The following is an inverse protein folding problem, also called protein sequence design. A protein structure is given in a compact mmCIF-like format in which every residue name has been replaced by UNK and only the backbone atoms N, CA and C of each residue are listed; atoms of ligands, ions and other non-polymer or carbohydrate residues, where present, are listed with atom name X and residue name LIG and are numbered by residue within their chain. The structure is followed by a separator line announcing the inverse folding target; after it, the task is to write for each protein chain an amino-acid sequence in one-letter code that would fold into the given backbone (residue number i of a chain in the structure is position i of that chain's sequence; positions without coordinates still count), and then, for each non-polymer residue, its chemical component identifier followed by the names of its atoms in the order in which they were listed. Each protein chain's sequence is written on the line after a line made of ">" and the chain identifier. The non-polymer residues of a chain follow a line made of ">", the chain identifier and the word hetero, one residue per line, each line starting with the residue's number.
data_IF_668116692506
#
_entry.id   IF_668116692506
#
_cell.length_a   1.000
_cell.length_b   1.000
_cell.length_c   1.000
_cell.angle_alpha   90.00
_cell.angle_beta   90.00
_cell.angle_gamma   90.00
#
_symmetry.space_group_name_H-M   'P 1'
#
loop_
_entity.id
_entity.type
_entity.pdbx_description
1 polymer ?
#
# COMPACT_ATOMS: atom_id res chain seq x y z
N UNK A 1 -16.35 -15.41 -2.25
CA UNK A 1 -15.62 -13.85 -2.12
C UNK A 1 -16.60 -12.87 -2.69
N UNK A 2 -17.07 -11.81 -2.49
CA UNK A 2 -17.84 -10.86 -2.80
C UNK A 2 -16.70 -9.76 -3.79
N UNK A 3 -17.68 -9.98 -4.98
CA UNK A 3 -16.67 -9.54 -6.17
C UNK A 3 -16.92 -7.56 -6.55
N UNK A 4 -15.90 -7.19 -5.41
CA UNK A 4 -15.54 -5.46 -5.15
C UNK A 4 -15.26 -4.55 -6.36
N UNK A 5 -14.85 -5.47 -7.35
CA UNK A 5 -14.03 -4.69 -8.47
C UNK A 5 -14.49 -6.04 -9.64
N UNK A 6 -14.97 -5.90 -10.54
CA UNK A 6 -15.64 -6.80 -11.14
C UNK A 6 -13.94 -7.63 -12.21
N UNK A 7 -14.03 -8.49 -12.54
CA UNK A 7 -13.23 -8.22 -13.49
C UNK A 7 -12.67 -7.70 -14.78
N UNK A 8 -14.00 -6.94 -15.33
CA UNK A 8 -14.20 -6.73 -16.69
C UNK A 8 -13.68 -4.43 -16.18
N UNK A 9 -13.80 -4.95 -14.43
CA UNK A 9 -13.46 -3.03 -14.22
C UNK A 9 -12.59 -2.26 -14.97
N UNK A 10 -12.82 -1.01 -14.98
CA UNK A 10 -11.62 -0.13 -15.61
C UNK A 10 -10.34 -0.48 -14.95
N UNK A 11 -10.29 -0.38 -13.87
CA UNK A 11 -9.43 -0.62 -12.67
C UNK A 11 -8.33 -2.02 -13.16
N UNK A 12 -9.18 -2.77 -13.62
CA UNK A 12 -8.67 -4.22 -13.53
C UNK A 12 -7.85 -4.38 -15.25
N UNK A 13 -8.46 -4.22 -16.25
CA UNK A 13 -9.00 -4.15 -17.45
C UNK A 13 -7.99 -3.22 -18.40
N UNK A 14 -7.68 -1.61 -17.74
CA UNK A 14 -6.99 -0.80 -18.64
C UNK A 14 -5.17 -0.80 -17.85
N UNK A 15 -4.41 -0.68 -18.70
CA UNK A 15 -3.16 -1.04 -18.54
C UNK A 15 -2.72 0.29 -16.98
N UNK A 16 -2.69 -0.99 -15.98
CA UNK A 16 -2.70 0.63 -15.17
C UNK A 16 -1.10 0.36 -14.39
N UNK A 17 -0.28 -0.81 -14.95
CA UNK A 17 1.12 -0.96 -15.04
C UNK A 17 1.68 1.01 -15.16
N UNK A 18 2.71 1.01 -14.78
CA UNK A 18 3.22 2.72 -14.38
C UNK A 18 4.52 1.82 -14.42
N UNK A 19 5.51 3.19 -14.81
CA UNK A 19 6.99 2.70 -15.18
C UNK A 19 7.70 2.02 -13.56
N UNK A 20 7.15 1.96 -12.93
CA UNK A 20 7.65 1.25 -11.16
C UNK A 20 6.73 -0.02 -11.48
N UNK A 21 5.15 0.16 -11.54
CA UNK A 21 4.97 -0.96 -11.00
C UNK A 21 4.16 -2.10 -12.42
N UNK A 22 5.09 -3.09 -12.66
CA UNK A 22 5.34 -3.68 -13.49
C UNK A 22 4.31 -4.88 -13.87
N UNK A 23 3.64 -5.05 -12.66
CA UNK A 23 2.68 -6.33 -12.01
C UNK A 23 1.01 -5.84 -12.04
N UNK A 24 0.50 -6.29 -13.52
CA UNK A 24 -0.89 -6.00 -12.90
C UNK A 24 -1.76 -6.49 -11.95
N UNK A 25 -3.06 -5.80 -11.64
CA UNK A 25 -3.76 -6.32 -10.28
C UNK A 25 -4.24 -7.36 -10.99
N UNK A 26 -4.63 -8.54 -10.17
CA UNK A 26 -5.37 -9.72 -10.13
C UNK A 26 -6.20 -9.40 -9.25
N UNK A 27 -7.70 -9.98 -9.83
CA UNK A 27 -8.80 -9.35 -9.49
C UNK A 27 -9.14 -10.31 -8.14
N UNK A 28 -8.63 -11.13 -7.68
CA UNK A 28 -8.79 -12.18 -6.56
C UNK A 28 -8.47 -11.62 -5.52
N UNK A 29 -6.77 -11.26 -5.57
CA UNK A 29 -6.05 -10.30 -4.69
C UNK A 29 -6.64 -8.93 -4.30
N UNK A 30 -6.94 -8.35 -5.12
CA UNK A 30 -7.81 -6.94 -4.69
C UNK A 30 -8.81 -7.29 -4.12
N UNK A 31 -9.89 -8.05 -4.63
CA UNK A 31 -11.28 -8.15 -4.43
C UNK A 31 -10.94 -8.71 -2.61
N UNK A 32 -9.75 -9.85 -2.45
CA UNK A 32 -9.42 -10.32 -1.34
C UNK A 32 -9.04 -9.13 -0.08
N UNK A 33 -8.07 -8.11 -0.63
CA UNK A 33 -7.67 -7.20 0.16
C UNK A 33 -8.83 -6.09 0.57
N UNK A 34 -9.89 -5.95 -0.61
CA UNK A 34 -10.90 -4.84 0.03
C UNK A 34 -11.80 -5.36 0.89
N UNK A 35 -12.20 -6.94 1.16
CA UNK A 35 -12.91 -7.62 1.67
C UNK A 35 -12.22 -7.32 3.24
N UNK A 36 -11.31 -7.73 3.45
CA UNK A 36 -10.40 -7.90 4.52
C UNK A 36 -10.02 -6.22 5.13
N UNK A 37 -9.42 -5.30 4.33
CA UNK A 37 -9.52 -3.81 4.88
C UNK A 37 -10.84 -3.00 5.01
N UNK A 38 -11.47 -3.04 3.93
CA UNK A 38 -12.80 -2.07 4.45
C UNK A 38 -14.06 -2.76 4.38
N UNK A 39 -14.36 -3.85 3.84
CA UNK A 39 -15.74 -4.41 4.21
C UNK A 39 -15.88 -5.46 5.27
N UNK A 40 -14.68 -5.36 6.37
CA UNK A 40 -14.78 -5.89 7.52
C UNK A 40 -14.53 -4.84 8.29
N UNK A 41 -14.64 -3.76 7.98
CA UNK A 41 -14.20 -2.53 8.40
C UNK A 41 -15.39 -1.62 8.73
N UNK A 42 -16.52 -1.74 8.30
CA UNK A 42 -17.45 -0.21 7.86
C UNK A 42 -17.61 0.42 8.97
N UNK A 43 -16.83 0.49 10.39
CA UNK A 43 -16.74 1.90 11.50
C UNK A 43 -15.99 2.87 10.97
N UNK A 44 -15.05 2.13 10.13
CA UNK A 44 -13.61 2.91 9.50
C UNK A 44 -14.46 3.16 7.91
N UNK A 45 -15.03 3.11 7.31
CA UNK A 45 -15.98 3.43 5.94
C UNK A 45 -16.76 4.20 5.86
N UNK A 46 -17.85 3.71 6.25
CA UNK A 46 -19.27 4.29 6.28
C UNK A 46 -19.54 5.42 6.91
N UNK A 47 -19.57 6.62 5.90
CA UNK A 47 -19.65 7.79 5.99
C UNK A 47 -18.49 8.56 6.50
N UNK A 48 -17.53 7.94 6.26
CA UNK A 48 -15.88 8.61 6.65
C UNK A 48 -15.38 9.26 5.08
N UNK A 49 -14.84 10.30 5.63
CA UNK A 49 -14.05 11.44 4.88
C UNK A 49 -12.34 10.54 4.73
N UNK A 50 -12.00 10.21 3.65
CA UNK A 50 -11.17 9.05 3.53
C UNK A 50 -9.82 9.61 2.95
N UNK A 51 -8.37 10.24 3.69
CA UNK A 51 -6.87 10.42 2.72
C UNK A 51 -6.56 8.87 2.31
N UNK A 52 -6.38 8.44 0.90
CA UNK A 52 -5.51 7.07 0.84
C UNK A 52 -4.04 7.49 0.00
N UNK A 53 -3.19 7.10 0.97
CA UNK A 53 -1.83 7.49 1.11
C UNK A 53 -1.14 6.60 0.20
N UNK A 54 -0.63 7.27 -1.05
CA UNK A 54 -0.03 5.98 -2.26
C UNK A 54 -1.13 5.65 -3.06
N UNK A 55 -1.98 6.62 -3.22
CA UNK A 55 -3.52 5.93 -3.59
C UNK A 55 -3.42 5.27 -5.17
N UNK A 56 -2.63 5.45 -5.85
CA UNK A 56 -1.93 4.69 -7.37
C UNK A 56 -3.15 5.16 -8.24
N UNK A 57 -3.92 4.29 -8.67
CA UNK A 57 -5.21 4.76 -9.29
C UNK A 57 -6.27 4.53 -8.30
N UNK A 58 -6.16 4.99 -7.42
CA UNK A 58 -7.69 4.97 -6.91
C UNK A 58 -8.51 3.85 -6.51
N UNK A 59 -8.28 2.55 -6.58
CA UNK A 59 -8.75 1.25 -6.33
C UNK A 59 -9.37 1.02 -5.01
N UNK A 60 -8.82 1.43 -4.36
CA UNK A 60 -9.29 1.24 -2.34
C UNK A 60 -10.14 2.41 -2.22
N UNK A 61 -9.61 3.99 -2.93
CA UNK A 61 -10.51 4.85 -2.87
C UNK A 61 -11.87 4.66 -3.52
N UNK A 62 -12.02 3.95 -4.66
CA UNK A 62 -13.12 3.60 -5.14
C UNK A 62 -13.93 2.60 -4.85
N UNK A 63 -13.27 1.31 -4.10
CA UNK A 63 -14.06 0.62 -3.23
C UNK A 63 -14.52 0.81 -1.84
N UNK A 64 -13.70 1.76 -1.59
CA UNK A 64 -14.72 2.44 -0.44
C UNK A 64 -15.97 3.39 -0.61
N UNK A 65 -15.77 4.59 -1.58
CA UNK A 65 -17.20 5.07 -2.04
C UNK A 65 -17.96 4.06 -2.22
N UNK A 66 -17.73 2.84 -3.11
CA UNK A 66 -19.29 1.77 -3.13
C UNK A 66 -19.50 0.92 -1.43
N UNK A 67 -18.78 1.14 -0.48
CA UNK A 67 -18.91 0.66 0.64
C UNK A 67 -19.36 1.50 1.81
N UNK A 68 -19.94 2.83 0.91
CA UNK A 68 -20.25 4.02 1.60
C UNK A 68 -19.44 4.83 2.34
N UNK A 69 -18.18 5.45 1.91
CA UNK A 69 -17.40 5.88 2.49
C UNK A 69 -18.16 7.78 1.94
N UNK A 70 -17.90 8.71 2.41
CA UNK A 70 -18.48 9.66 2.67
C UNK A 70 -17.82 10.73 0.79
N UNK A 71 -16.25 11.00 0.92
CA UNK A 71 -15.74 11.33 0.01
C UNK A 71 -14.17 10.45 0.13
N UNK A 72 -13.78 10.62 -0.91
CA UNK A 72 -12.32 10.41 -0.80
C UNK A 72 -10.58 11.45 -1.34
N UNK A 73 -9.74 11.74 -0.40
CA UNK A 73 -8.84 12.27 -1.22
C UNK A 73 -7.55 11.37 -1.21
N UNK A 74 -7.32 11.09 -2.94
CA UNK A 74 -6.18 10.49 -2.71
C UNK A 74 -4.94 11.22 -2.77
N UNK A 75 -3.41 10.48 -2.62
CA UNK A 75 -2.20 11.14 -2.88
C UNK A 75 -1.24 10.31 -3.05
N UNK A 76 -0.69 10.51 -3.83
CA UNK A 76 1.01 9.54 -5.44
C UNK A 76 1.63 11.06 -5.56
N UNK A 77 2.71 9.75 -5.46
CA UNK A 77 4.32 10.40 -6.25
C UNK A 77 3.95 10.59 -7.92
N UNK A 78 3.50 9.81 -8.54
CA UNK A 78 3.37 9.12 -9.81
C UNK A 78 2.07 9.98 -10.59
N UNK A 79 2.58 10.86 -11.29
CA UNK A 79 1.46 11.76 -12.25
C UNK A 79 0.69 10.99 -13.45
N UNK A 80 1.30 10.03 -13.97
CA UNK A 80 0.89 9.30 -14.79
C UNK A 80 -0.52 8.46 -13.78
N UNK A 81 -0.19 7.61 -12.91
CA UNK A 81 -1.53 7.15 -12.08
C UNK A 81 -2.63 8.26 -11.86
N UNK A 82 -2.01 9.32 -10.96
CA UNK A 82 -3.12 10.35 -10.73
C UNK A 82 -3.92 10.93 -11.25
N UNK A 83 -3.38 11.08 -12.80
CA UNK A 83 -4.32 11.67 -14.14
C UNK A 83 -4.71 10.56 -14.83
N UNK A 84 -4.92 9.52 -14.47
CA UNK A 84 -5.64 8.16 -14.72
C UNK A 84 -7.13 8.36 -13.90
N UNK A 85 -6.90 8.52 -12.53
CA UNK A 85 -7.72 8.41 -10.98
C UNK A 85 -9.18 8.73 -11.77
N UNK A 86 -9.24 10.08 -12.36
CA UNK A 86 -10.48 10.52 -13.03
C UNK A 86 -11.40 9.85 -14.12
N UNK A 87 -10.07 9.34 -14.85
CA UNK A 87 -10.93 9.19 -16.09
C UNK A 87 -11.42 7.47 -15.52
N UNK A 88 -10.96 6.83 -14.82
CA UNK A 88 -11.41 5.17 -14.02
C UNK A 88 -12.94 5.89 -13.33
N UNK A 89 -12.53 7.03 -12.58
CA UNK A 89 -14.11 7.39 -11.61
C UNK A 89 -15.08 7.36 -12.32
N UNK A 90 -15.28 8.50 -13.44
CA UNK A 90 -16.11 9.13 -14.79
C UNK A 90 -16.69 7.35 -15.42
N UNK A 91 -15.36 6.35 -15.55
CA UNK A 91 -15.99 5.05 -16.24
C UNK A 91 -16.95 4.68 -15.73
N UNK A 92 -16.94 4.86 -13.75
CA UNK A 92 -17.87 4.20 -13.50
C UNK A 92 -18.77 4.67 -12.60
N UNK A 93 -19.00 5.90 -13.17
CA UNK A 93 -20.34 6.47 -12.70
C UNK A 93 -20.01 7.42 -11.39
N UNK A 94 -18.91 7.35 -10.72
CA UNK A 94 -18.36 8.04 -9.69
C UNK A 94 -18.55 9.68 -9.61
N UNK A 95 -19.39 10.57 -8.69
CA UNK A 95 -19.30 11.96 -9.33
C UNK A 95 -18.20 12.92 -8.57
N UNK A 96 -17.60 13.71 -9.76
CA UNK A 96 -16.79 14.16 -9.40
C UNK A 96 -16.19 15.38 -7.89
N UNK A 97 -17.76 15.22 -7.26
CA UNK A 97 -17.56 15.83 -5.73
C UNK A 97 -17.44 14.76 -4.54
N UNK A 98 -17.16 13.85 -5.26
CA UNK A 98 -16.81 12.39 -4.23
C UNK A 98 -15.76 12.08 -4.16
N UNK A 99 -14.53 12.59 -5.02
CA UNK A 99 -13.01 12.13 -4.58
C UNK A 99 -12.38 13.71 -5.44
N UNK A 100 -11.33 13.76 -4.72
CA UNK A 100 -10.02 14.47 -5.59
C UNK A 100 -8.60 13.70 -5.47
N UNK A 101 -7.97 13.86 -6.01
CA UNK A 101 -6.93 13.02 -5.83
C UNK A 101 -5.77 13.95 -6.42
N UNK A 102 -4.20 13.93 -5.84
CA UNK A 102 -3.49 15.04 -6.28
C UNK A 102 -2.14 14.41 -6.21
N UNK A 103 -1.06 15.05 -7.54
CA UNK A 103 0.57 14.43 -7.27
C UNK A 103 1.28 15.40 -6.62
N UNK A 104 1.36 14.43 -5.11
CA UNK A 104 2.74 15.18 -4.48
C UNK A 104 3.10 14.04 -3.09
N UNK A 105 4.16 14.67 -3.11
CA UNK A 105 5.05 13.45 -2.12
C UNK A 105 4.09 13.41 -0.51
N UNK A 106 4.42 12.52 -0.18
CA UNK A 106 3.24 11.82 1.15
C UNK A 106 2.97 12.91 2.53
N UNK A 107 4.79 12.71 2.28
CA UNK A 107 5.63 13.34 3.51
C UNK A 107 4.94 15.27 3.66
N UNK A 108 5.59 15.48 2.90
CA UNK A 108 5.21 16.61 2.26
C UNK A 108 3.51 17.20 2.49
N UNK A 109 3.16 16.32 1.73
CA UNK A 109 1.20 16.78 2.18
C UNK A 109 1.08 16.62 3.54
N UNK A 110 0.92 15.52 3.99
CA UNK A 110 0.85 15.77 5.50
C UNK A 110 1.45 16.27 6.39
N UNK A 111 2.56 17.12 6.63
CA UNK A 111 3.25 18.23 6.91
C UNK A 111 1.85 19.32 7.51
N UNK A 112 1.11 19.41 6.28
CA UNK A 112 0.59 20.71 5.93
C UNK A 112 -0.74 20.53 6.10
N UNK A 113 -0.93 19.03 6.60
CA UNK A 113 -2.47 18.40 6.84
C UNK A 113 -2.67 19.28 8.63
N UNK A 114 -4.11 19.64 8.48
CA UNK A 114 -4.47 20.00 10.11
C UNK A 114 -4.43 18.70 10.73
N UNK A 115 -4.18 18.75 11.99
CA UNK A 115 -4.46 17.48 12.87
C UNK A 115 -6.31 17.10 12.40
N UNK A 116 -6.47 15.83 12.70
CA UNK A 116 -8.29 15.53 12.71
C UNK A 116 -9.17 15.96 11.30
N UNK A 117 -7.87 15.96 9.89
CA UNK A 117 -8.51 16.49 9.11
C UNK A 117 -9.20 15.52 8.50
N UNK A 118 -9.12 14.11 8.19
CA UNK A 118 -9.54 12.61 7.78
C UNK A 118 -10.36 12.23 8.96
N UNK A 119 -11.38 11.68 8.74
CA UNK A 119 -11.57 10.16 9.55
C UNK A 119 -10.85 9.06 9.65
N UNK A 120 -11.04 8.71 8.47
CA UNK A 120 -9.94 7.24 8.05
C UNK A 120 -8.79 7.56 7.41
N UNK A 121 -7.72 7.20 7.70
CA UNK A 121 -6.51 7.38 6.51
C UNK A 121 -6.30 5.85 6.09
N UNK A 122 -5.90 5.88 4.98
CA UNK A 122 -5.46 4.10 4.20
C UNK A 122 -3.68 4.03 4.37
N UNK A 123 -3.22 3.52 4.45
CA UNK A 123 -1.41 3.11 4.18
C UNK A 123 -1.57 1.75 3.34
N UNK A 124 -1.68 1.51 2.37
CA UNK A 124 -1.81 0.44 1.56
C UNK A 124 -0.56 0.28 0.31
N UNK A 125 0.03 -1.10 0.77
CA UNK A 125 1.25 -0.93 0.32
C UNK A 125 2.19 0.35 -0.12
N UNK A 126 2.53 1.10 0.92
CA UNK A 126 3.28 2.45 0.05
C UNK A 126 4.03 2.61 1.45
N UNK A 127 3.83 2.08 2.75
CA UNK A 127 4.95 2.25 4.33
C UNK A 127 6.23 1.70 3.80
N UNK A 128 6.45 0.38 2.98
CA UNK A 128 8.29 -0.04 3.11
C UNK A 128 8.52 0.96 2.07
N UNK A 129 7.98 1.77 1.20
CA UNK A 129 8.88 2.74 -0.08
C UNK A 129 9.12 4.08 0.57
N UNK A 130 8.97 4.39 2.24
CA UNK A 130 9.32 5.82 2.51
C UNK A 130 10.19 5.11 3.48
N UNK A 131 11.20 6.33 3.36
CA UNK A 131 12.70 6.11 3.99
C UNK A 131 12.94 6.28 5.46
N UNK A 132 11.66 7.21 6.09
CA UNK A 132 11.38 7.50 7.08
C UNK A 132 9.69 6.75 7.83
N UNK A 133 9.64 5.27 7.56
CA UNK A 133 8.20 5.21 7.85
C UNK A 133 7.92 5.31 8.97
N UNK A 134 8.19 5.16 10.40
CA UNK A 134 7.93 6.08 11.56
C UNK A 134 7.26 7.69 11.69
N UNK A 135 8.24 8.48 10.87
CA UNK A 135 8.15 9.74 10.95
C UNK A 135 5.86 9.90 10.00
N UNK A 136 6.23 8.97 8.89
CA UNK A 136 5.03 8.71 8.36
C UNK A 136 3.85 8.63 9.20
N UNK A 137 4.06 7.54 9.86
CA UNK A 137 3.33 7.17 11.27
C UNK A 137 2.28 8.21 11.85
N UNK A 138 3.62 8.69 12.48
CA UNK A 138 3.26 10.17 13.48
C UNK A 138 2.49 11.30 12.75
N UNK A 139 2.48 11.56 10.99
CA UNK A 139 1.99 12.23 10.65
C UNK A 139 0.62 11.69 10.23
N UNK A 140 0.40 10.44 10.00
CA UNK A 140 -0.83 9.87 9.65
C UNK A 140 -1.82 9.67 10.72
N UNK A 141 -1.05 9.70 12.54
CA UNK A 141 -1.56 9.44 13.32
C UNK A 141 -2.15 11.17 13.85
N UNK A 142 -1.57 12.00 13.24
CA UNK A 142 -2.06 13.14 13.68
C UNK A 142 -3.34 13.84 13.11
N UNK A 143 -3.13 13.28 11.55
CA UNK A 143 -4.13 13.89 10.83
C UNK A 143 -5.44 13.33 10.90
N UNK A 144 -5.54 11.68 11.31
CA UNK A 144 -6.19 11.00 11.23
C UNK A 144 -7.55 11.35 12.38
N UNK A 145 -8.65 11.21 12.25
CA UNK A 145 -9.64 11.56 13.90
C UNK A 145 -9.92 10.15 14.32
N UNK A 146 -10.42 9.21 13.36
CA UNK A 146 -10.56 8.08 14.16
C UNK A 146 -9.84 6.63 13.72
N UNK A 147 -9.42 6.60 12.54
CA UNK A 147 -8.89 5.43 12.57
C UNK A 147 -8.03 5.43 11.08
N UNK A 148 -6.34 4.32 11.33
CA UNK A 148 -5.43 4.16 10.15
C UNK A 148 -5.94 2.80 10.01
N UNK A 149 -5.67 2.26 8.39
CA UNK A 149 -5.99 1.16 8.35
C UNK A 149 -4.46 0.81 7.42
N UNK A 150 -3.52 0.00 7.86
CA UNK A 150 -2.36 -0.34 7.30
C UNK A 150 -2.37 -1.48 6.71
N UNK A 151 -1.84 -1.60 5.29
CA UNK A 151 -1.66 -2.56 4.17
C UNK A 151 -0.04 -2.89 4.09
N UNK A 152 0.99 -3.38 4.96
CA UNK A 152 2.19 -3.09 4.76
C UNK A 152 3.25 -4.76 4.45
N UNK A 153 4.43 -4.35 3.74
CA UNK A 153 5.49 -5.76 3.89
C UNK A 153 5.92 -5.39 5.33
N UNK A 154 6.15 -6.47 6.15
CA UNK A 154 6.90 -6.69 7.28
C UNK A 154 8.33 -7.55 6.90
N UNK A 155 9.21 -7.18 7.80
CA UNK A 155 10.45 -8.49 7.61
C UNK A 155 10.35 -9.52 7.18
N UNK A 156 9.15 -10.29 7.79
CA UNK A 156 9.12 -11.45 7.43
C UNK A 156 8.92 -12.03 6.00
N UNK A 157 7.94 -11.14 5.41
CA UNK A 157 8.21 -10.99 4.13
C UNK A 157 9.08 -11.16 3.61
N UNK A 158 10.23 -9.75 3.39
CA UNK A 158 11.45 -9.84 2.86
C UNK A 158 12.29 -11.36 2.77
N UNK A 159 11.92 -12.06 4.05
CA UNK A 159 12.58 -13.29 4.31
C UNK A 159 12.39 -14.82 2.92
N UNK A 160 11.35 -13.96 2.20
CA UNK A 160 10.74 -15.15 0.89
C UNK A 160 11.44 -14.46 -0.08
N UNK A 161 11.78 -13.09 -0.44
CA UNK A 161 11.83 -12.47 -1.66
C UNK A 161 13.22 -12.39 -2.23
N UNK A 162 12.71 -12.52 -3.53
CA UNK A 162 13.88 -12.19 -4.81
C UNK A 162 15.42 -12.24 -4.37
N UNK A 163 15.64 -12.29 -5.25
CA UNK A 163 17.58 -12.40 -5.45
C UNK A 163 18.09 -11.14 -4.82
N UNK A 164 17.59 -10.18 -4.59
CA UNK A 164 18.05 -9.45 -3.14
C UNK A 164 17.94 -10.02 -1.59
N UNK A 165 16.70 -10.14 -1.09
CA UNK A 165 16.43 -11.13 -0.24
C UNK A 165 17.30 -12.22 0.18
N UNK A 166 17.77 -13.25 -0.74
CA UNK A 166 18.29 -14.27 -0.41
C UNK A 166 19.76 -14.04 0.37
N UNK A 167 20.28 -13.03 0.40
CA UNK A 167 21.43 -12.90 1.32
C UNK A 167 21.02 -12.83 2.70
N UNK A 168 19.87 -12.23 2.82
CA UNK A 168 19.52 -11.68 4.37
C UNK A 168 18.22 -12.99 5.01
N UNK A 169 17.96 -13.75 3.98
CA UNK A 169 16.77 -15.10 4.29
C UNK A 169 17.69 -16.08 5.18
N UNK A 170 18.44 -16.69 5.26
CA UNK A 170 19.08 -17.76 6.02
C UNK A 170 19.25 -17.19 7.23
N UNK A 171 19.53 -15.66 7.61
CA UNK A 171 19.98 -15.44 8.97
C UNK A 171 18.44 -14.71 9.29
N UNK A 172 17.76 -15.02 8.73
CA UNK A 172 15.81 -13.92 9.52
C UNK A 172 15.66 -15.12 10.11
N UNK A 173 15.92 -15.66 11.35
CA UNK A 173 15.49 -16.95 12.10
C UNK A 173 13.98 -16.14 12.46
N UNK A 174 13.08 -17.11 13.11
CA UNK A 174 12.01 -16.53 13.83
C UNK A 174 11.92 -15.42 15.20
N UNK A 175 13.16 -16.26 15.81
CA UNK A 175 13.97 -15.08 16.70
C UNK A 175 13.99 -13.55 16.57
N UNK A 176 14.54 -13.49 15.02
CA UNK A 176 15.06 -12.30 15.29
C UNK A 176 13.97 -11.46 14.54
N UNK A 177 12.85 -12.16 13.77
CA UNK A 177 11.70 -11.88 13.35
C UNK A 177 10.37 -11.35 14.37
N UNK A 178 11.02 -11.43 15.52
CA UNK A 178 10.50 -11.29 16.63
C UNK A 178 10.67 -10.28 17.27
N UNK A 179 12.26 -9.69 16.93
CA UNK A 179 12.67 -8.25 17.84
C UNK A 179 12.17 -7.30 16.86
N UNK A 180 12.58 -6.30 17.87
CA UNK A 180 11.76 -4.92 17.16
C UNK A 180 12.73 -4.30 16.07
N UNK A 181 12.71 -4.97 14.55
CA UNK A 181 14.14 -4.23 14.44
C UNK A 181 13.08 -3.98 12.61
N UNK A 182 13.98 -3.14 12.04
CA UNK A 182 13.64 -2.45 10.53
C UNK A 182 14.92 -3.17 9.62
N UNK A 183 14.40 -3.48 8.41
CA UNK A 183 15.55 -4.24 7.19
C UNK A 183 15.43 -3.45 6.72
N UNK A 184 16.65 -2.37 6.07
CA UNK A 184 16.99 -1.47 4.81
C UNK A 184 17.30 -2.32 3.56
N UNK A 185 16.79 -2.33 2.81
CA UNK A 185 16.93 -3.91 1.69
C UNK A 185 17.48 -2.49 0.43
N UNK A 186 18.48 -2.35 -0.44
CA UNK A 186 18.34 -2.03 -1.63
C UNK A 186 17.66 -2.13 -2.68
N UNK A 187 16.73 -1.33 -3.47
CA UNK A 187 15.98 -1.70 -4.23
C UNK A 187 15.88 -1.09 -5.64
N UNK A 188 16.12 -1.60 -6.69
CA UNK A 188 16.21 -1.05 -8.10
C UNK A 188 15.03 0.15 -8.19
N UNK A 189 15.09 1.13 -8.44
CA UNK A 189 14.07 2.63 -8.23
C UNK A 189 13.97 2.85 -9.78
N UNK A 190 13.05 1.76 -10.42
CA UNK A 190 12.21 1.67 -11.29
C UNK A 190 12.98 2.19 -12.54
N UNK A 191 12.39 2.22 -14.16
CA UNK A 191 13.33 2.68 -15.13
C UNK A 191 13.79 3.62 -15.40
N UNK A 192 14.80 4.18 -16.10
CA UNK A 192 15.58 5.62 -15.97
C UNK A 192 14.59 6.79 -16.24
N UNK A 193 13.44 6.56 -16.82
CA UNK A 193 12.77 8.54 -16.02
C UNK A 193 11.82 8.51 -15.34
N UNK A 194 11.85 7.66 -14.10
CA UNK A 194 10.94 7.64 -12.84
C UNK A 194 11.97 7.18 -11.73
N UNK A 195 12.08 7.96 -10.76
CA UNK A 195 13.25 7.91 -9.33
C UNK A 195 11.79 8.49 -8.33
N UNK A 196 11.74 7.08 -7.24
CA UNK A 196 11.61 7.67 -6.44
C UNK A 196 11.75 8.26 -5.89
N UNK A 197 11.02 9.30 -4.81
CA UNK A 197 11.95 10.19 -3.83
C UNK A 197 12.99 9.55 -2.90
N UNK A 198 13.92 10.25 -2.63
CA UNK A 198 14.77 9.84 -2.27
C UNK A 198 15.89 8.84 -2.87
N UNK A 199 15.74 8.50 -4.02
CA UNK A 199 16.77 7.78 -4.64
C UNK A 199 18.10 8.41 -4.94
N UNK A 200 18.61 7.27 -5.02
CA UNK A 200 20.53 8.04 -5.23
C UNK A 200 21.03 7.14 -6.57
N UNK A 201 22.17 7.21 -6.76
CA UNK A 201 22.70 6.77 -7.79
C UNK A 201 24.09 5.68 -6.86
N UNK A 202 24.21 4.56 -7.41
CA UNK A 202 25.40 3.61 -7.04
C UNK A 202 25.87 2.99 -8.26
N UNK A 203 26.97 3.25 -8.45
CA UNK A 203 27.90 2.07 -9.75
C UNK A 203 26.77 2.44 -10.89
N UNK A 204 26.48 3.25 -11.43
CA UNK A 204 25.42 3.57 -12.84
C UNK A 204 23.79 3.14 -12.19
N UNK A 205 23.89 2.36 -11.30
CA UNK A 205 22.02 1.81 -10.72
C UNK A 205 21.63 3.33 -10.07
N UNK A 206 20.08 3.17 -10.49
CA UNK A 206 19.30 4.14 -9.35
C UNK A 206 18.35 3.29 -8.47
N UNK A 207 18.98 3.39 -7.13
CA UNK A 207 18.36 2.86 -6.32
C UNK A 207 17.69 3.66 -5.30
N UNK A 208 16.67 2.91 -4.42
CA UNK A 208 16.17 3.34 -3.35
C UNK A 208 16.00 2.37 -2.22
N UNK A 209 16.09 2.72 -0.94
CA UNK A 209 15.65 1.66 0.53
C UNK A 209 14.42 1.29 0.49
N UNK A 210 13.96 -0.14 0.52
CA UNK A 210 12.86 -0.28 1.29
C UNK A 210 12.92 -0.77 2.37
N UNK A 211 12.26 -0.28 3.39
CA UNK A 211 12.09 -0.57 4.48
C UNK A 211 10.87 -1.64 5.20
N UNK A 212 11.27 -2.63 6.02
CA UNK A 212 10.51 -3.85 6.22
C UNK A 212 10.44 -3.82 7.45
N UNK A 213 10.22 -3.44 8.43
CA UNK A 213 9.78 -3.57 9.44
C UNK A 213 9.34 -4.59 9.85
N UNK A 214 10.13 -5.67 11.16
CA UNK A 214 9.03 -6.70 11.87
C UNK A 214 7.78 -6.57 12.20
N UNK A 215 7.09 -7.28 12.68
CA UNK A 215 5.85 -6.98 13.16
C UNK A 215 5.92 -6.43 14.87
N UNK A 216 6.78 -6.82 15.54
CA UNK A 216 7.30 -5.98 16.80
C UNK A 216 7.65 -4.28 16.45
N UNK A 217 8.26 -4.36 15.74
CA UNK A 217 9.11 -3.07 15.28
C UNK A 217 7.64 -1.66 15.26
N UNK A 218 6.68 -2.48 14.72
CA UNK A 218 5.37 -1.84 13.94
C UNK A 218 4.47 -1.71 15.67
N UNK A 219 4.50 -2.94 16.31
CA UNK A 219 3.86 -2.66 17.49
C UNK A 219 4.35 -2.07 18.39
N UNK A 220 5.61 -2.00 18.54
CA UNK A 220 6.36 -0.84 19.07
C UNK A 220 6.26 0.84 19.31
N UNK A 221 5.63 0.77 17.72
CA UNK A 221 5.54 2.37 16.85
C UNK A 221 4.13 2.46 17.42
N UNK A 222 2.97 1.70 17.36
CA UNK A 222 1.78 1.83 17.86
C UNK A 222 1.53 2.33 19.34
N UNK A 223 2.76 1.46 20.05
CA UNK A 223 2.90 1.52 22.14
C UNK A 223 3.24 3.22 21.77
N UNK A 224 4.34 3.34 21.06
CA UNK A 224 4.83 4.79 21.40
C UNK A 224 4.08 5.81 20.85
N UNK A 225 3.00 5.58 20.05
CA UNK A 225 2.56 6.75 19.38
C UNK A 225 0.80 6.84 20.69
N UNK A 226 0.46 6.03 21.00
CA UNK A 226 -0.72 5.58 22.24
C UNK A 226 -1.64 5.35 21.52
N UNK A 227 -1.61 4.57 20.23
CA UNK A 227 -2.81 4.01 19.06
C UNK A 227 -2.55 2.96 19.67
N UNK A 228 -4.12 2.46 19.85
CA UNK A 228 -4.47 0.98 19.82
C UNK A 228 -4.41 0.23 18.59
N UNK A 229 -4.31 -0.35 18.51
CA UNK A 229 -4.11 -1.42 17.34
C UNK A 229 -4.93 -2.98 17.05
N UNK A 230 -5.56 -3.29 16.42
CA UNK A 230 -6.08 -4.97 15.91
C UNK A 230 -5.19 -5.60 14.59
N UNK A 231 -4.53 -6.47 15.13
CA UNK A 231 -3.90 -7.08 13.40
C UNK A 231 -4.86 -7.92 12.99
N UNK A 232 -5.38 -7.56 11.75
CA UNK A 232 -6.26 -8.65 10.75
C UNK A 232 -6.28 -9.58 10.20
N UNK A 233 -7.53 -10.71 10.84
CA UNK A 233 -6.88 -12.08 10.16
C UNK A 233 -7.59 -12.01 8.29
N UNK A 234 -5.82 -12.61 7.75
CA UNK A 234 -6.12 -13.03 6.84
C UNK A 234 -5.83 -14.39 6.84
N UNK A 235 -6.18 -15.40 7.77
CA UNK A 235 -6.16 -16.85 7.22
C UNK A 235 -6.85 -17.33 5.94
N UNK A 236 -8.13 -16.78 6.50
CA UNK A 236 -8.95 -17.11 5.54
C UNK A 236 -8.82 -17.24 4.10
N UNK A 237 -7.72 -16.52 3.37
CA UNK A 237 -7.63 -16.07 2.41
C UNK A 237 -6.33 -16.75 2.06
N UNK A 238 -5.10 -17.21 2.78
CA UNK A 238 -3.72 -17.72 3.06
C UNK A 238 -3.92 -18.97 2.37
N UNK A 239 -5.06 -19.65 2.85
CA UNK A 239 -5.21 -21.20 2.83
C UNK A 239 -6.25 -21.04 1.27
N UNK A 240 -6.42 -20.93 0.57
CA UNK A 240 -6.58 -20.24 -0.74
C UNK A 240 -5.89 -20.04 -1.97
N UNK A 241 -5.97 -20.69 -2.61
CA UNK A 241 -4.92 -20.79 -4.23
C UNK A 241 -4.76 -18.97 -4.88
N UNK A 242 -5.09 -18.30 -3.66
CA UNK A 242 -5.14 -16.73 -3.86
C UNK A 242 -3.85 -15.98 -2.92
N UNK A 243 -3.07 -17.17 -2.67
CA UNK A 243 -1.51 -15.98 -2.21
C UNK A 243 -1.24 -15.50 -3.91
N UNK A 244 -0.76 -14.02 -3.62
CA UNK A 244 -0.26 -13.43 -4.82
C UNK A 244 1.00 -14.12 -5.04
N UNK A 245 1.75 -14.82 -5.07
CA UNK A 245 2.37 -15.96 -5.32
C UNK A 245 2.40 -17.15 -6.50
N UNK A 246 0.53 -17.30 -6.24
CA UNK A 246 0.47 -18.95 -7.06
C UNK A 246 -0.52 -17.75 -8.48
N UNK A 247 -0.53 -16.43 -8.31
CA UNK A 247 -1.14 -15.53 -9.37
C UNK A 247 -0.39 -15.04 -10.15
N UNK A 248 1.08 -15.05 -10.23
CA UNK A 248 2.18 -14.97 -11.07
C UNK A 248 2.75 -15.73 -11.98
N UNK A 249 3.23 -14.64 -13.21
CA UNK A 249 3.86 -16.13 -14.67
C UNK A 249 5.15 -16.31 -13.73
N UNK A 250 5.40 -17.69 -13.92
CA UNK A 250 6.91 -17.85 -13.56
C UNK A 250 7.91 -16.70 -13.63
N UNK A 251 7.73 -15.71 -14.88
CA UNK A 251 8.56 -14.64 -15.26
C UNK A 251 8.60 -13.89 -14.17
N UNK A 252 7.12 -13.09 -13.56
CA UNK A 252 6.59 -12.14 -12.90
C UNK A 252 7.39 -12.98 -11.57
N UNK A 253 7.12 -14.08 -10.90
CA UNK A 253 7.75 -14.61 -9.28
C UNK A 253 9.08 -14.14 -9.53
N UNK A 254 9.94 -14.57 -10.78
CA UNK A 254 11.23 -14.12 -10.57
C UNK A 254 11.37 -12.42 -10.67
N UNK A 255 10.76 -11.68 -11.43
CA UNK A 255 10.85 -10.44 -10.86
C UNK A 255 10.15 -9.50 -10.11
N UNK A 256 9.27 -10.09 -9.37
CA UNK A 256 8.64 -9.46 -8.49
C UNK A 256 8.74 -9.52 -7.07
N UNK A 257 9.17 -8.40 -6.29
CA UNK A 257 9.33 -8.08 -5.11
C UNK A 257 7.72 -8.98 -3.85
N UNK A 258 7.08 -9.52 -5.08
CA UNK A 258 5.52 -9.93 -3.97
C UNK A 258 5.42 -11.45 -4.37
N UNK A 259 6.29 -12.22 -4.84
CA UNK A 259 6.48 -13.58 -4.16
C UNK A 259 6.23 -13.89 -2.83
N UNK A 260 5.41 -14.38 -2.56
CA UNK A 260 5.14 -15.50 -1.05
C UNK A 260 4.96 -14.65 -0.13
N UNK A 261 3.59 -14.10 -0.10
CA UNK A 261 3.08 -13.95 1.16
C UNK A 261 2.42 -15.27 1.38
#
# INVERSE_FOLDING_TARGET
>A
MNNFIPPNSPFLTLDTRTKRWAIPYHPECINARIDILLNKNPEAIQNKSILDVGSHTGIFSFAALQLGAKDVYGVDVEDLTVKRCDSLFLKEGVSPKKYTFKVENIINFLEKVEENSFDTIFCFGVMYYITEPYRLLKLMARAAKDSILIDTFTAAYSAVQGKEAQHIHPHLTDHILQLPLMIACPTQSGKKDYTLPDTFNRNGRNLSLTNLPTQSMLELWFESLNLNWTLLDWSNYITRKCSFHDLLTPEQKISSHWADI
#
